data_IF_289462416504
#
_entry.id   IF_289462416504
#
_cell.length_a   1.000
_cell.length_b   1.000
_cell.length_c   1.000
_cell.angle_alpha   90.00
_cell.angle_beta   90.00
_cell.angle_gamma   90.00
#
_symmetry.space_group_name_H-M   'P 1'
#
loop_
_entity.id
_entity.type
_entity.pdbx_description
1 polymer ?
#
# COMPACT_ATOMS: atom_id res chain seq x y z
N UNK A 1 -0.65 -30.08 -28.59
CA UNK A 1 0.51 -28.35 -28.27
C UNK A 1 1.36 -28.27 -27.32
N UNK A 2 2.14 -27.98 -27.72
CA UNK A 2 2.92 -27.62 -26.69
C UNK A 2 3.12 -25.52 -27.01
N UNK A 3 2.27 -26.02 -25.41
CA UNK A 3 2.63 -24.26 -25.37
C UNK A 3 3.84 -23.95 -24.67
N UNK A 4 4.35 -22.47 -25.25
CA UNK A 4 5.61 -22.51 -24.54
C UNK A 4 5.20 -20.74 -23.79
N UNK A 5 5.38 -20.99 -22.11
CA UNK A 5 6.15 -19.65 -21.75
C UNK A 5 4.49 -18.44 -21.15
N UNK A 6 4.23 -18.63 -20.12
CA UNK A 6 3.04 -17.81 -18.83
C UNK A 6 1.47 -18.32 -19.56
N UNK A 7 1.23 -19.00 -19.60
CA UNK A 7 -0.15 -19.18 -19.20
C UNK A 7 -0.55 -19.31 -17.69
N UNK A 8 -1.34 -18.41 -17.54
CA UNK A 8 -2.09 -17.47 -16.79
C UNK A 8 -3.52 -18.15 -16.85
N UNK A 9 -4.28 -18.17 -15.54
CA UNK A 9 -5.95 -19.23 -15.29
C UNK A 9 -6.01 -18.14 -13.97
N UNK A 10 -7.66 -18.17 -13.92
CA UNK A 10 -8.21 -17.22 -12.88
C UNK A 10 -9.94 -17.99 -13.16
N UNK A 11 -10.08 -18.83 -11.95
CA UNK A 11 -12.05 -19.19 -12.08
C UNK A 11 -12.67 -18.59 -10.88
N UNK A 12 -13.82 -17.75 -11.32
CA UNK A 12 -14.80 -17.27 -10.26
C UNK A 12 -15.90 -17.73 -10.25
N UNK A 13 -16.61 -18.61 -9.63
CA UNK A 13 -18.21 -19.00 -9.71
C UNK A 13 -18.42 -19.72 -11.19
N UNK A 14 -19.16 -20.09 -11.55
CA UNK A 14 -19.05 -20.46 -13.20
C UNK A 14 -18.01 -20.63 -13.98
N UNK A 15 -17.60 -18.50 -13.71
CA UNK A 15 -16.64 -19.10 -15.49
C UNK A 15 -15.10 -19.27 -14.97
N UNK A 16 -14.16 -20.25 -16.23
CA UNK A 16 -12.85 -20.00 -15.73
C UNK A 16 -12.19 -19.44 -17.40
N UNK A 17 -11.22 -18.59 -16.54
CA UNK A 17 -10.26 -17.66 -17.68
C UNK A 17 -9.18 -18.22 -17.93
N UNK A 18 -8.35 -18.96 -19.54
CA UNK A 18 -7.18 -19.15 -19.65
C UNK A 18 -6.95 -18.30 -20.63
N UNK A 19 -5.76 -17.75 -20.45
CA UNK A 19 -4.82 -16.68 -20.90
C UNK A 19 -3.68 -17.75 -21.80
N UNK A 20 -3.74 -17.24 -23.24
CA UNK A 20 -2.44 -17.69 -24.28
C UNK A 20 -2.04 -16.68 -24.68
N UNK A 21 -0.85 -15.74 -23.87
CA UNK A 21 -0.02 -15.01 -24.62
C UNK A 21 0.70 -15.46 -26.02
N UNK A 22 0.79 -14.87 -26.74
CA UNK A 22 1.24 -15.22 -28.26
C UNK A 22 2.09 -15.22 -28.29
N UNK A 23 2.96 -16.16 -29.33
CA UNK A 23 4.00 -16.53 -29.97
C UNK A 23 4.86 -15.46 -30.87
N UNK A 24 5.28 -16.38 -31.83
CA UNK A 24 5.83 -15.63 -32.78
C UNK A 24 5.43 -14.30 -33.84
N UNK A 25 4.06 -15.03 -34.14
CA UNK A 25 3.09 -14.76 -35.45
C UNK A 25 1.28 -14.41 -35.18
N UNK A 26 1.20 -14.21 -33.76
CA UNK A 26 0.06 -13.86 -32.80
C UNK A 26 0.20 -12.83 -31.80
N UNK A 27 -0.79 -12.11 -31.36
CA UNK A 27 -0.84 -10.62 -30.44
C UNK A 27 -1.27 -11.82 -29.24
N UNK A 28 -1.84 -12.76 -28.96
CA UNK A 28 -2.14 -13.23 -27.65
C UNK A 28 -3.86 -13.77 -27.35
N UNK A 29 -4.46 -14.40 -26.66
CA UNK A 29 -5.55 -14.19 -26.97
C UNK A 29 -5.92 -14.87 -25.12
N UNK A 30 -7.73 -14.43 -25.00
CA UNK A 30 -7.69 -14.57 -23.49
C UNK A 30 -9.60 -15.43 -23.72
N UNK A 31 -9.18 -16.90 -23.53
CA UNK A 31 -10.48 -17.85 -23.45
C UNK A 31 -11.30 -17.72 -22.36
N UNK A 32 -12.75 -18.04 -22.17
CA UNK A 32 -14.05 -17.51 -21.45
C UNK A 32 -14.46 -18.46 -21.56
N UNK A 33 -14.39 -19.91 -20.17
CA UNK A 33 -14.71 -21.28 -20.27
C UNK A 33 -15.92 -20.71 -19.56
N UNK A 34 -17.39 -21.14 -19.33
CA UNK A 34 -18.71 -21.05 -18.90
C UNK A 34 -19.17 -22.09 -17.91
N UNK A 35 -19.36 -22.36 -17.07
CA UNK A 35 -19.81 -24.27 -16.52
C UNK A 35 -21.35 -24.69 -16.79
N UNK A 36 -21.18 -25.60 -17.65
CA UNK A 36 -22.77 -26.25 -17.61
C UNK A 36 -22.98 -27.97 -17.35
N UNK A 37 -23.80 -27.64 -15.99
CA UNK A 37 -23.12 -28.90 -15.46
C UNK A 37 -22.01 -29.44 -14.85
N UNK A 38 -21.31 -30.60 -15.21
CA UNK A 38 -20.31 -31.29 -15.02
C UNK A 38 -18.98 -30.52 -16.11
N UNK A 39 -19.68 -29.88 -17.17
CA UNK A 39 -18.59 -29.73 -18.37
C UNK A 39 -18.39 -27.79 -18.18
N UNK A 40 -16.84 -27.70 -18.60
CA UNK A 40 -16.54 -26.41 -19.32
C UNK A 40 -16.55 -26.36 -20.69
N UNK A 41 -17.51 -25.46 -20.83
CA UNK A 41 -17.49 -25.02 -22.33
C UNK A 41 -17.21 -23.38 -22.84
N UNK A 42 -16.78 -23.83 -23.82
CA UNK A 42 -16.29 -22.15 -24.70
C UNK A 42 -17.35 -21.51 -24.54
N UNK A 43 -17.24 -20.26 -23.84
CA UNK A 43 -18.48 -18.94 -24.10
C UNK A 43 -17.48 -17.76 -24.72
N UNK A 44 -16.57 -17.61 -24.63
CA UNK A 44 -15.96 -16.46 -25.77
C UNK A 44 -14.49 -16.21 -25.57
N UNK A 45 -14.31 -16.02 -26.69
CA UNK A 45 -12.66 -15.58 -27.21
C UNK A 45 -12.57 -14.32 -27.16
N UNK A 46 -11.87 -13.45 -26.36
CA UNK A 46 -11.26 -12.21 -26.16
C UNK A 46 -9.86 -11.93 -26.67
N UNK A 47 -9.91 -11.17 -28.02
CA UNK A 47 -8.26 -10.81 -28.68
C UNK A 47 -7.86 -8.98 -28.22
N UNK A 48 -6.52 -8.73 -28.23
CA UNK A 48 -6.41 -7.66 -27.98
C UNK A 48 -6.87 -6.32 -29.14
N UNK A 49 -7.55 -5.47 -28.77
CA UNK A 49 -8.17 -4.54 -29.90
C UNK A 49 -6.93 -3.55 -29.46
N UNK A 50 -5.95 -3.55 -29.31
CA UNK A 50 -4.65 -2.28 -29.57
C UNK A 50 -4.08 -1.84 -30.92
N UNK A 51 -4.02 -0.99 -31.27
CA UNK A 51 -3.05 -0.70 -32.39
C UNK A 51 -2.02 -0.87 -32.63
N UNK A 52 -1.31 -1.20 -31.47
CA UNK A 52 0.12 -2.05 -30.96
C UNK A 52 0.14 -3.27 -30.76
N UNK A 53 0.50 -3.74 -31.81
CA UNK A 53 0.47 -5.61 -31.52
C UNK A 53 1.76 -5.55 -30.31
N UNK A 54 0.85 -6.53 -29.16
CA UNK A 54 1.70 -6.65 -28.18
C UNK A 54 1.95 -8.33 -28.06
N UNK A 55 2.75 -9.31 -27.68
CA UNK A 55 2.54 -10.68 -27.68
C UNK A 55 2.35 -11.17 -26.12
N UNK A 56 2.27 -9.98 -25.58
CA UNK A 56 2.08 -9.99 -24.18
C UNK A 56 0.42 -9.91 -23.51
N UNK A 57 -0.14 -9.61 -24.42
CA UNK A 57 -2.14 -9.90 -23.99
C UNK A 57 -2.46 -11.29 -24.05
N UNK A 58 -2.74 -11.09 -22.69
CA UNK A 58 -2.61 -12.33 -21.42
C UNK A 58 -1.61 -12.84 -20.68
N UNK A 59 -0.86 -11.66 -20.55
CA UNK A 59 0.28 -12.00 -19.60
C UNK A 59 -0.15 -12.59 -18.59
N UNK A 60 -1.11 -12.06 -17.76
CA UNK A 60 -1.65 -11.83 -16.25
C UNK A 60 -3.21 -11.87 -16.73
N UNK A 61 -4.14 -13.23 -15.85
CA UNK A 61 -5.43 -12.69 -16.10
C UNK A 61 -6.19 -12.53 -14.74
N UNK A 62 -6.83 -11.97 -14.04
CA UNK A 62 -7.82 -12.66 -12.68
C UNK A 62 -9.13 -12.07 -13.36
N UNK A 63 -9.97 -12.79 -12.66
CA UNK A 63 -11.84 -13.19 -13.03
C UNK A 63 -12.02 -12.61 -11.24
N UNK A 64 -13.03 -11.90 -11.10
CA UNK A 64 -13.83 -11.70 -9.80
C UNK A 64 -15.11 -11.62 -9.74
N UNK A 65 -16.07 -12.13 -9.75
CA UNK A 65 -17.00 -12.15 -10.09
C UNK A 65 -18.29 -12.31 -11.66
N UNK A 66 -18.41 -11.08 -11.92
CA UNK A 66 -18.77 -10.38 -12.97
C UNK A 66 -17.80 -9.59 -13.92
N UNK A 67 -16.17 -9.55 -13.11
CA UNK A 67 -15.48 -8.77 -13.69
C UNK A 67 -14.24 -9.69 -14.14
N UNK A 68 -13.21 -9.10 -15.46
CA UNK A 68 -11.87 -9.94 -15.40
C UNK A 68 -11.07 -8.73 -16.00
N UNK A 69 -10.09 -9.01 -15.37
CA UNK A 69 -9.12 -7.81 -15.66
C UNK A 69 -8.04 -8.55 -16.37
N UNK A 70 -7.28 -8.64 -17.98
CA UNK A 70 -6.12 -9.00 -18.61
C UNK A 70 -5.06 -8.06 -18.62
N UNK A 71 -3.89 -8.05 -18.78
CA UNK A 71 -2.48 -7.98 -18.95
C UNK A 71 -1.87 -7.94 -19.62
N UNK A 72 -1.51 -6.91 -20.46
CA UNK A 72 -0.50 -6.99 -21.40
C UNK A 72 0.75 -6.01 -21.55
N UNK A 73 2.15 -6.30 -21.00
CA UNK A 73 2.94 -5.65 -20.61
C UNK A 73 4.12 -5.27 -21.70
N UNK A 74 3.16 -5.09 -23.01
CA UNK A 74 3.87 -4.45 -24.53
C UNK A 74 3.22 -3.92 -25.37
N UNK A 75 1.67 -3.95 -24.48
CA UNK A 75 0.66 -2.63 -24.94
C UNK A 75 1.58 -1.23 -25.54
N UNK A 76 1.26 -0.99 -26.14
CA UNK A 76 1.22 0.83 -26.36
C UNK A 76 2.70 0.84 -27.66
N UNK A 77 2.91 2.46 -27.69
CA UNK A 77 4.27 2.25 -28.87
C UNK A 77 5.60 2.61 -28.53
N UNK A 78 5.99 2.41 -26.55
CA UNK A 78 6.76 2.45 -25.92
C UNK A 78 7.02 1.19 -25.36
N UNK A 79 6.17 0.52 -25.22
CA UNK A 79 5.49 -1.16 -24.64
C UNK A 79 5.81 -0.88 -23.22
N UNK A 80 5.01 0.15 -22.65
CA UNK A 80 4.33 0.98 -21.85
C UNK A 80 3.73 0.03 -20.91
N UNK A 81 2.76 -0.84 -21.59
CA UNK A 81 1.85 -1.88 -21.17
C UNK A 81 0.71 -1.79 -21.02
N UNK A 82 -0.20 -2.39 -20.80
CA UNK A 82 -1.53 -1.58 -20.26
C UNK A 82 -2.22 -3.62 -19.77
N UNK A 83 -3.56 -2.89 -18.76
CA UNK A 83 -4.64 -3.81 -18.63
C UNK A 83 -5.61 -3.46 -18.71
N UNK A 84 -6.76 -4.37 -19.30
CA UNK A 84 -8.05 -4.22 -19.66
C UNK A 84 -9.09 -4.95 -18.71
N UNK A 85 -9.67 -3.98 -18.31
CA UNK A 85 -11.08 -4.46 -17.62
C UNK A 85 -12.29 -4.73 -18.78
N UNK A 86 -12.81 -6.01 -18.26
CA UNK A 86 -14.02 -6.00 -18.97
C UNK A 86 -15.35 -6.47 -18.32
N UNK A 87 -16.50 -6.27 -18.47
CA UNK A 87 -17.69 -6.95 -17.40
C UNK A 87 -18.45 -7.84 -18.12
N UNK A 88 -19.12 -8.63 -17.43
CA UNK A 88 -19.79 -10.17 -17.92
C UNK A 88 -21.29 -9.34 -17.58
N UNK A 89 -21.91 -9.44 -18.79
CA UNK A 89 -23.64 -9.21 -18.39
C UNK A 89 -24.00 -10.76 -18.68
N UNK A 90 -24.65 -11.30 -17.48
CA UNK A 90 -25.27 -12.59 -17.47
C UNK A 90 -26.44 -12.84 -18.13
N UNK A 91 -27.32 -11.33 -18.32
CA UNK A 91 -28.50 -11.03 -19.29
C UNK A 91 -28.52 -11.53 -20.53
N UNK A 92 -27.38 -11.11 -21.32
CA UNK A 92 -27.26 -11.14 -22.68
C UNK A 92 -25.80 -12.12 -23.24
N UNK A 93 -25.37 -13.04 -22.10
CA UNK A 93 -24.08 -13.50 -22.16
C UNK A 93 -22.55 -12.84 -22.38
N UNK A 94 -22.53 -12.15 -22.69
CA UNK A 94 -21.71 -10.95 -23.22
C UNK A 94 -20.32 -10.41 -22.51
N UNK A 95 -19.73 -9.95 -22.90
CA UNK A 95 -18.39 -9.12 -22.58
C UNK A 95 -18.05 -7.80 -22.66
N UNK A 96 -18.05 -6.80 -21.91
CA UNK A 96 -17.83 -5.29 -23.05
C UNK A 96 -16.53 -5.07 -22.31
N UNK A 97 -15.77 -4.75 -22.68
CA UNK A 97 -14.20 -3.78 -22.39
C UNK A 97 -15.11 -2.59 -21.77
N UNK A 98 -14.90 -2.20 -20.37
CA UNK A 98 -15.08 -1.29 -19.63
C UNK A 98 -13.86 -0.32 -19.40
N UNK A 99 -12.32 -0.44 -18.95
CA UNK A 99 -11.96 -0.28 -19.27
C UNK A 99 -10.83 -0.02 -19.28
N UNK A 100 -9.41 0.72 -19.87
CA UNK A 100 -8.02 0.43 -20.04
C UNK A 100 -7.19 0.96 -18.92
N UNK A 101 -6.44 0.48 -18.13
CA UNK A 101 -5.78 1.24 -17.44
C UNK A 101 -4.62 0.97 -17.96
N UNK A 102 -3.94 2.15 -17.43
CA UNK A 102 -2.85 2.70 -17.53
C UNK A 102 -2.13 3.30 -16.27
N UNK A 103 -0.67 2.92 -16.05
CA UNK A 103 0.05 3.72 -14.91
C UNK A 103 0.08 4.90 -14.90
N UNK A 104 -0.03 5.99 -15.62
CA UNK A 104 0.42 7.35 -16.09
C UNK A 104 1.31 7.72 -16.44
N UNK A 105 2.57 8.31 -15.78
CA UNK A 105 3.98 8.50 -16.67
C UNK A 105 4.48 6.61 -16.08
N UNK A 106 4.48 6.24 -16.81
CA UNK A 106 4.99 4.68 -16.52
C UNK A 106 6.06 4.97 -17.24
N UNK A 107 7.60 4.50 -16.85
CA UNK A 107 8.69 4.33 -17.74
C UNK A 107 8.85 3.10 -18.34
N UNK A 108 9.76 3.47 -19.37
CA UNK A 108 9.41 2.57 -20.42
C UNK A 108 9.77 1.14 -20.00
N UNK A 109 9.58 0.12 -20.31
CA UNK A 109 9.71 -1.33 -19.40
C UNK A 109 9.93 -1.79 -18.30
N UNK A 110 8.77 -0.55 -17.35
CA UNK A 110 8.26 -0.94 -16.14
C UNK A 110 7.68 -2.31 -15.49
N UNK A 111 7.91 -3.16 -16.56
CA UNK A 111 6.71 -4.41 -16.37
C UNK A 111 5.26 -4.14 -16.38
N UNK A 112 4.46 -3.43 -16.48
CA UNK A 112 3.61 -2.66 -15.95
C UNK A 112 2.07 -3.92 -16.59
N UNK A 113 1.62 -4.31 -15.93
CA UNK A 113 0.27 -5.01 -15.72
C UNK A 113 0.62 -6.65 -16.10
N UNK A 114 2.16 -7.01 -15.88
CA UNK A 114 2.47 -8.31 -15.66
C UNK A 114 2.20 -9.27 -14.91
N UNK A 115 1.29 -8.81 -13.97
CA UNK A 115 1.18 -9.30 -12.59
C UNK A 115 -0.77 -8.31 -12.58
N UNK A 116 -1.57 -9.07 -12.30
CA UNK A 116 -3.12 -7.91 -12.23
C UNK A 116 -3.91 -9.35 -11.14
N UNK A 117 -4.81 -8.24 -10.30
CA UNK A 117 -5.96 -8.71 -9.41
C UNK A 117 -6.81 -7.72 -9.54
N UNK A 118 -8.41 -8.35 -9.08
CA UNK A 118 -9.37 -7.19 -9.30
C UNK A 118 -10.47 -8.07 -8.54
N UNK A 119 -11.11 -6.60 -8.02
CA UNK A 119 -12.47 -7.34 -6.72
C UNK A 119 -13.56 -6.59 -7.57
N UNK A 120 -14.74 -6.96 -7.01
CA UNK A 120 -15.83 -6.06 -7.37
C UNK A 120 -15.67 -4.60 -7.90
N UNK A 121 -14.79 -4.04 -6.82
CA UNK A 121 -14.60 -2.34 -6.50
C UNK A 121 -13.09 -1.86 -6.83
N UNK A 122 -12.24 -2.95 -6.67
CA UNK A 122 -10.92 -2.27 -7.24
C UNK A 122 -9.88 -3.27 -7.84
N UNK A 123 -9.16 -2.85 -9.01
CA UNK A 123 -8.42 -3.42 -9.82
C UNK A 123 -6.55 -3.13 -9.37
N UNK A 124 -6.13 -4.38 -9.61
CA UNK A 124 -4.74 -3.89 -9.11
C UNK A 124 -3.70 -4.19 -10.53
N UNK A 125 -2.77 -3.62 -10.65
CA UNK A 125 -1.99 -3.79 -11.62
C UNK A 125 -0.32 -3.57 -10.68
N UNK A 126 0.48 -4.31 -11.19
CA UNK A 126 1.64 -4.73 -10.66
C UNK A 126 2.54 -3.69 -11.45
N UNK A 127 3.88 -3.21 -11.37
CA UNK A 127 4.75 -2.83 -12.37
C UNK A 127 6.05 -2.48 -12.05
N UNK A 128 6.56 -4.38 -11.94
CA UNK A 128 7.57 -5.10 -11.36
C UNK A 128 9.09 -3.82 -11.11
N UNK A 129 9.19 -3.03 -12.45
CA UNK A 129 10.37 -2.52 -13.53
C UNK A 129 10.09 -1.03 -13.02
N UNK A 130 9.32 -0.50 -12.56
CA UNK A 130 8.65 0.96 -11.92
C UNK A 130 9.82 1.76 -11.27
N UNK A 131 10.14 2.89 -11.81
CA UNK A 131 11.13 3.62 -11.12
C UNK A 131 10.57 4.90 -10.42
N UNK A 132 10.92 5.50 -9.48
CA UNK A 132 10.00 6.50 -8.19
C UNK A 132 10.47 7.92 -9.78
N UNK A 133 9.05 8.12 -9.71
CA UNK A 133 9.70 9.84 -10.76
C UNK A 133 9.57 11.08 -10.21
N UNK A 134 10.17 11.12 -9.07
CA UNK A 134 10.66 11.87 -8.49
C UNK A 134 12.61 12.13 -8.00
N UNK A 135 13.18 11.21 -8.99
CA UNK A 135 14.39 10.93 -8.58
C UNK A 135 15.87 11.27 -9.83
N UNK A 136 16.20 11.52 -10.29
CA UNK A 136 17.43 11.82 -11.29
C UNK A 136 18.25 10.08 -11.25
N UNK A 137 18.14 9.60 -10.46
CA UNK A 137 18.59 7.87 -11.19
C UNK A 137 17.48 7.44 -11.51
N UNK A 138 17.40 6.44 -12.06
CA UNK A 138 15.71 5.51 -12.50
C UNK A 138 16.54 4.65 -11.46
N UNK A 139 15.70 4.24 -10.14
CA UNK A 139 15.82 3.46 -9.57
C UNK A 139 14.65 2.63 -9.45
N UNK A 140 14.93 1.24 -10.10
CA UNK A 140 13.90 0.45 -10.70
C UNK A 140 13.14 -0.27 -8.98
N UNK A 141 12.53 0.13 -8.69
CA UNK A 141 12.32 -0.82 -7.12
C UNK A 141 11.20 -1.27 -7.65
N UNK A 142 10.51 -1.23 -8.54
CA UNK A 142 8.76 -1.03 -8.90
C UNK A 142 8.01 -0.71 -7.58
N UNK A 143 6.10 -0.89 -8.38
CA UNK A 143 5.11 -0.19 -8.04
C UNK A 143 4.00 -1.02 -7.95
N UNK A 144 2.85 -0.72 -7.57
CA UNK A 144 1.90 -1.48 -7.43
C UNK A 144 0.89 -0.35 -8.08
N UNK A 145 -0.35 -0.45 -8.97
CA UNK A 145 -1.35 0.72 -9.34
C UNK A 145 -2.71 0.39 -8.87
N UNK A 146 -3.44 1.30 -8.19
CA UNK A 146 -4.38 0.43 -7.57
C UNK A 146 -5.66 1.14 -8.26
N UNK A 147 -6.81 1.00 -8.82
CA UNK A 147 -7.74 1.88 -9.49
C UNK A 147 -9.05 1.52 -8.28
N UNK A 148 -9.47 2.62 -8.31
CA UNK A 148 -11.11 2.60 -7.93
C UNK A 148 -11.95 2.22 -8.43
N UNK A 149 -13.22 1.68 -8.30
CA UNK A 149 -14.37 1.77 -9.69
C UNK A 149 -15.50 2.78 -8.52
N UNK A 150 -16.09 3.41 -8.97
CA UNK A 150 -17.01 4.22 -8.82
C UNK A 150 -18.02 4.60 -9.93
N UNK A 151 -19.38 4.28 -9.98
CA UNK A 151 -20.33 4.22 -11.23
C UNK A 151 -20.30 3.64 -12.45
N UNK A 152 -19.68 2.91 -12.22
CA UNK A 152 -18.61 1.99 -13.87
C UNK A 152 -17.77 2.19 -14.13
N UNK A 153 -16.67 3.69 -13.66
CA UNK A 153 -15.59 3.95 -14.03
C UNK A 153 -14.72 3.83 -13.04
N UNK A 154 -13.56 3.68 -13.90
CA UNK A 154 -12.09 3.11 -13.08
C UNK A 154 -11.26 3.85 -13.33
N UNK A 155 -10.68 4.79 -11.91
CA UNK A 155 -10.01 5.68 -11.86
C UNK A 155 -8.93 5.09 -11.69
N UNK A 156 -7.80 5.40 -11.48
CA UNK A 156 -6.42 5.44 -10.65
C UNK A 156 -6.43 5.92 -9.09
N UNK A 157 -6.80 5.59 -8.52
CA UNK A 157 -6.79 5.50 -6.92
C UNK A 157 -5.53 5.96 -5.96
N UNK A 158 -4.04 5.09 -6.64
CA UNK A 158 -3.31 5.21 -5.94
C UNK A 158 -1.97 4.60 -6.55
N UNK A 159 -0.92 4.87 -6.32
CA UNK A 159 0.86 4.24 -6.84
C UNK A 159 0.78 4.02 -5.21
N UNK A 160 1.19 2.44 -5.13
CA UNK A 160 1.96 1.80 -4.07
C UNK A 160 3.32 1.37 -3.92
N UNK A 161 4.45 2.24 -3.24
CA UNK A 161 5.84 1.47 -3.14
C UNK A 161 6.09 0.92 -1.38
N UNK A 162 6.74 0.07 -1.73
CA UNK A 162 7.11 -0.52 -0.60
C UNK A 162 8.32 0.55 0.30
N UNK A 163 8.26 1.19 1.27
CA UNK A 163 8.57 1.97 2.31
C UNK A 163 10.29 1.35 2.20
N UNK A 164 10.61 0.32 2.55
CA UNK A 164 11.67 -0.15 2.60
C UNK A 164 12.20 -0.62 1.45
N UNK A 165 12.32 -0.62 0.29
CA UNK A 165 11.93 -0.66 -0.99
C UNK A 165 13.85 -0.84 -1.88
N UNK A 166 14.35 -1.29 -2.25
CA UNK A 166 15.62 -1.02 -2.67
C UNK A 166 15.39 -1.43 -4.25
N UNK A 167 16.55 -0.81 -4.62
CA UNK A 167 16.78 -1.09 -6.41
C UNK A 167 16.58 -2.57 -7.04
N UNK A 168 15.81 -3.00 -7.64
CA UNK A 168 15.46 -4.24 -8.42
C UNK A 168 14.98 -5.24 -7.99
N UNK A 169 14.13 -4.76 -6.28
CA UNK A 169 13.57 -5.53 -5.72
C UNK A 169 12.60 -6.32 -6.74
N UNK A 170 11.58 -5.49 -7.57
CA UNK A 170 10.82 -6.00 -8.21
C UNK A 170 9.37 -5.39 -7.30
N UNK A 171 9.30 -5.40 -6.68
CA UNK A 171 7.67 -4.43 -6.36
C UNK A 171 6.68 -4.79 -7.15
N UNK A 172 5.25 -5.30 -6.83
CA UNK A 172 4.57 -5.42 -7.87
C UNK A 172 4.89 -6.46 -8.84
N UNK A 173 6.16 -7.57 -8.57
CA UNK A 173 6.08 -8.74 -9.53
C UNK A 173 5.16 -9.60 -9.79
N UNK A 174 4.62 -9.73 -8.37
CA UNK A 174 3.34 -10.71 -8.27
C UNK A 174 1.95 -9.81 -7.20
N UNK A 175 0.82 -9.76 -7.40
CA UNK A 175 -0.30 -8.77 -6.61
C UNK A 175 -1.71 -10.17 -6.50
N UNK A 176 -2.22 -9.97 -5.29
CA UNK A 176 -3.10 -10.35 -5.26
C UNK A 176 -4.06 -9.39 -4.13
N UNK A 177 -6.24 -9.51 -4.21
CA UNK A 177 -6.37 -8.15 -3.73
C UNK A 177 -7.54 -9.21 -2.76
N UNK A 178 -8.16 -8.89 -1.55
CA UNK A 178 -9.43 -9.90 -1.22
C UNK A 178 -9.48 -8.44 0.13
N UNK A 179 -11.20 -7.97 -0.24
CA UNK A 179 -11.50 -7.28 0.40
C UNK A 179 -11.33 -6.06 0.23
N UNK A 180 -10.30 -5.60 1.28
CA UNK A 180 -9.40 -4.41 1.86
C UNK A 180 -8.16 -4.43 1.98
N UNK A 181 -7.69 -6.24 1.62
CA UNK A 181 -6.15 -6.39 1.60
C UNK A 181 -5.81 -6.05 0.20
N UNK A 182 -4.12 -6.10 0.23
CA UNK A 182 -3.25 -6.35 -1.22
C UNK A 182 -2.22 -6.61 -0.18
N UNK A 183 -2.40 -7.87 -1.06
CA UNK A 183 -0.64 -8.57 -1.01
C UNK A 183 0.39 -8.70 -2.00
N UNK A 184 1.47 -7.81 -1.79
CA UNK A 184 2.20 -7.50 -2.99
C UNK A 184 3.65 -8.16 -2.75
N UNK A 185 4.23 -9.22 -3.50
CA UNK A 185 5.63 -9.47 -3.86
C UNK A 185 6.73 -8.79 -4.28
N UNK A 186 7.65 -8.82 -3.73
CA UNK A 186 9.08 -8.83 -4.31
C UNK A 186 10.25 -9.47 -3.86
N UNK A 187 10.14 -10.18 -5.42
CA UNK A 187 11.08 -11.46 -5.27
C UNK A 187 12.53 -11.52 -5.47
N UNK A 188 13.14 -10.06 -5.97
CA UNK A 188 14.37 -9.74 -5.90
C UNK A 188 14.98 -9.56 -4.46
N UNK A 189 14.28 -8.84 -3.42
CA UNK A 189 14.70 -8.35 -2.38
C UNK A 189 16.13 -9.25 -1.87
N UNK A 190 16.74 -8.33 -1.21
CA UNK A 190 17.63 -8.89 -0.75
C UNK A 190 18.93 -10.36 -1.28
N UNK A 191 19.56 -10.13 -2.37
CA UNK A 191 19.74 -11.08 -3.17
C UNK A 191 19.09 -12.65 -3.32
N UNK A 192 17.80 -11.84 -4.04
CA UNK A 192 16.66 -12.69 -4.12
C UNK A 192 16.01 -13.85 -3.00
N UNK A 193 16.56 -12.81 -1.73
CA UNK A 193 15.91 -13.76 -0.55
C UNK A 193 13.96 -13.86 -0.83
N UNK A 194 14.01 -12.73 -1.51
CA UNK A 194 12.46 -12.03 -1.35
C UNK A 194 11.84 -11.70 -0.23
N UNK A 195 10.62 -10.90 -0.88
CA UNK A 195 9.34 -10.56 0.54
C UNK A 195 7.92 -10.08 0.22
N UNK A 196 7.08 -10.44 0.64
CA UNK A 196 5.97 -9.89 0.78
C UNK A 196 5.67 -8.01 1.42
N UNK A 197 4.75 -7.71 1.28
CA UNK A 197 4.10 -6.51 1.66
C UNK A 197 2.72 -6.47 1.72
N UNK A 198 2.08 -6.49 2.71
CA UNK A 198 0.44 -6.29 2.97
C UNK A 198 0.23 -5.06 2.79
N UNK A 199 -0.69 -4.67 2.32
CA UNK A 199 -1.18 -3.20 2.16
C UNK A 199 -3.30 -3.21 2.69
N UNK A 200 -3.71 -2.33 3.80
CA UNK A 200 -5.15 -2.22 3.92
C UNK A 200 -5.26 -1.05 3.63
N UNK A 201 -6.81 -1.21 3.04
CA UNK A 201 -7.52 0.43 3.50
C UNK A 201 -7.95 0.76 4.19
N UNK A 202 -8.05 1.87 4.85
CA UNK A 202 -8.24 2.36 5.79
C UNK A 202 -8.73 3.82 5.06
N UNK A 203 -10.02 4.09 5.48
CA UNK A 203 -11.15 4.94 4.74
C UNK A 203 -11.16 4.72 3.25
N UNK A 204 -10.08 5.94 2.61
CA UNK A 204 -9.88 5.77 0.97
C UNK A 204 -8.40 6.02 0.86
N UNK A 205 -7.51 5.09 1.78
CA UNK A 205 -6.12 5.30 1.54
C UNK A 205 -5.46 3.90 2.01
N UNK A 206 -4.67 3.28 0.89
CA UNK A 206 -3.95 2.36 1.21
C UNK A 206 -2.69 2.55 2.01
N UNK A 207 -2.65 1.95 3.25
CA UNK A 207 -1.51 2.04 3.92
C UNK A 207 -0.86 0.60 3.73
N UNK A 208 0.49 1.05 4.17
CA UNK A 208 1.44 -0.21 4.61
C UNK A 208 1.54 -0.67 5.59
N UNK A 209 0.89 -2.04 5.98
CA UNK A 209 0.60 -2.65 7.09
C UNK A 209 1.65 -3.23 8.41
N UNK A 210 2.49 -4.29 6.81
CA UNK A 210 3.45 -5.22 7.53
C UNK A 210 4.54 -5.45 6.19
N UNK A 211 5.59 -5.23 6.16
CA UNK A 211 6.67 -6.47 5.23
C UNK A 211 7.15 -7.47 6.24
N UNK A 212 7.11 -8.35 5.17
CA UNK A 212 7.58 -9.89 5.28
C UNK A 212 8.64 -10.39 4.82
N UNK A 213 9.39 -11.46 5.13
CA UNK A 213 9.93 -12.63 4.52
C UNK A 213 9.84 -14.28 5.27
N UNK A 214 10.17 -14.90 4.40
CA UNK A 214 10.45 -16.37 4.57
C UNK A 214 11.39 -16.30 6.35
N UNK A 215 10.69 -16.74 7.03
CA UNK A 215 11.21 -17.60 8.45
C UNK A 215 12.64 -18.02 8.18
N UNK A 216 13.16 -18.66 7.18
CA UNK A 216 14.43 -19.48 6.63
C UNK A 216 14.53 -18.96 5.42
N UNK A 217 14.06 -18.00 5.01
CA UNK A 217 14.35 -17.20 4.01
C UNK A 217 16.35 -17.36 3.65
N UNK A 218 16.16 -17.98 2.66
CA UNK A 218 17.78 -17.78 2.23
C UNK A 218 18.20 -17.06 0.22
N UNK A 219 19.13 -16.45 0.09
CA UNK A 219 19.38 -15.91 -1.17
C UNK A 219 19.15 -16.68 -2.34
N UNK A 220 18.35 -16.63 -3.58
CA UNK A 220 18.15 -17.00 -4.45
C UNK A 220 16.45 -18.11 -4.14
N UNK A 221 16.05 -17.59 -3.51
CA UNK A 221 14.73 -18.56 -2.40
C UNK A 221 13.30 -18.33 -3.36
N UNK A 222 13.36 -16.90 -3.72
CA UNK A 222 12.19 -15.92 -4.64
C UNK A 222 11.36 -15.65 -3.87
N UNK A 223 11.22 -15.63 -3.03
CA UNK A 223 10.30 -15.58 -2.12
C UNK A 223 9.62 -14.56 -2.58
N UNK A 224 8.00 -14.82 -2.56
CA UNK A 224 7.37 -13.56 -3.06
C UNK A 224 7.57 -13.72 -4.68
N UNK A 225 7.70 -14.63 -5.46
CA UNK A 225 7.13 -14.88 -6.72
C UNK A 225 5.91 -15.09 -7.54
N UNK A 226 5.24 -15.75 -6.45
CA UNK A 226 3.62 -16.00 -6.51
C UNK A 226 2.91 -15.22 -5.21
N UNK A 227 1.94 -14.71 -5.13
CA UNK A 227 1.01 -14.67 -3.80
C UNK A 227 -0.50 -14.67 -4.42
N UNK A 228 -1.20 -15.39 -3.51
CA UNK A 228 -2.52 -15.53 -3.38
C UNK A 228 -3.16 -15.15 -2.37
N UNK A 229 -4.47 -14.44 -2.46
CA UNK A 229 -4.99 -14.73 -0.70
C UNK A 229 -6.62 -14.67 -0.83
N UNK A 230 -7.09 -15.21 0.39
CA UNK A 230 -8.12 -15.20 0.95
C UNK A 230 -8.61 -14.71 1.79
N UNK A 231 -10.00 -14.87 2.01
CA UNK A 231 -10.41 -14.15 3.69
C UNK A 231 -9.69 -14.53 4.57
N UNK A 232 -8.87 -15.57 5.10
CA UNK A 232 -8.24 -16.17 6.05
C UNK A 232 -6.82 -16.80 6.04
N UNK A 233 -6.12 -16.29 4.47
CA UNK A 233 -4.86 -16.94 4.22
C UNK A 233 -4.15 -16.25 3.70
N UNK A 234 -2.80 -15.35 3.89
CA UNK A 234 -2.78 -15.39 2.53
C UNK A 234 -0.93 -16.39 1.93
N UNK A 235 -1.06 -16.90 1.22
CA UNK A 235 -0.14 -18.15 0.32
C UNK A 235 1.22 -17.70 -0.35
N UNK A 236 2.39 -17.51 0.02
CA UNK A 236 3.59 -17.25 -0.89
C UNK A 236 4.29 -18.52 -1.58
N UNK A 237 4.44 -18.46 -2.58
CA UNK A 237 5.60 -19.18 -3.35
C UNK A 237 7.09 -18.54 -3.30
N UNK A 238 7.88 -19.88 -3.11
CA UNK A 238 9.66 -19.34 -3.01
C UNK A 238 9.80 -20.54 -4.33
N UNK A 239 10.38 -19.62 -5.49
CA UNK A 239 10.29 -21.03 -6.43
C UNK A 239 11.50 -21.81 -6.39
N UNK A 240 12.74 -20.81 -6.06
CA UNK A 240 13.96 -21.55 -6.48
C UNK A 240 14.58 -21.76 -5.12
N UNK A 241 13.62 -22.30 -4.01
CA UNK A 241 14.13 -22.78 -2.38
C UNK A 241 15.28 -23.83 -2.80
N UNK A 242 16.22 -23.59 -2.43
CA UNK A 242 17.18 -24.67 -2.47
C UNK A 242 17.65 -25.54 -1.35
N UNK A 243 17.25 -26.79 -1.45
CA UNK A 243 17.42 -27.90 -0.66
C UNK A 243 18.31 -29.00 -1.13
N UNK A 244 19.71 -28.46 -0.60
CA UNK A 244 20.49 -29.64 -0.91
C UNK A 244 21.11 -29.36 -2.59
N UNK A 245 20.72 -30.25 -3.13
CA UNK A 245 21.39 -30.11 -4.84
C UNK A 245 20.06 -29.88 -5.59
N UNK A 246 19.04 -29.42 -4.88
CA UNK A 246 17.92 -29.50 -6.11
C UNK A 246 17.05 -28.15 -5.77
N UNK A 247 16.16 -27.62 -6.44
CA UNK A 247 15.38 -26.12 -6.49
C UNK A 247 13.98 -26.52 -6.37
N UNK A 248 13.43 -27.40 -4.94
CA UNK A 248 11.94 -28.31 -5.14
C UNK A 248 11.11 -26.96 -5.57
N UNK A 249 11.63 -25.35 -4.96
CA UNK A 249 10.82 -24.54 -4.53
C UNK A 249 9.73 -25.02 -3.70
N UNK A 250 9.32 -23.75 -2.43
CA UNK A 250 8.85 -23.74 -1.15
C UNK A 250 7.08 -22.91 -1.39
N UNK A 251 6.20 -23.16 -0.35
CA UNK A 251 4.90 -22.23 -0.56
C UNK A 251 5.04 -22.27 1.03
N UNK A 252 4.53 -21.23 1.11
CA UNK A 252 4.30 -20.73 2.73
C UNK A 252 2.78 -20.12 2.96
N UNK A 253 2.09 -20.55 4.12
CA UNK A 253 0.99 -20.10 4.12
C UNK A 253 0.98 -19.48 5.99
N UNK A 254 0.15 -18.34 5.54
CA UNK A 254 0.56 -16.95 6.52
C UNK A 254 -1.23 -16.67 6.81
N UNK A 255 -2.02 -17.24 8.03
CA UNK A 255 -3.29 -16.84 8.50
C UNK A 255 -2.90 -15.05 7.89
N UNK A 256 -4.13 -15.12 7.53
CA UNK A 256 -4.65 -13.18 7.52
C UNK A 256 -5.36 -13.03 8.40
N UNK A 257 -4.97 -12.85 9.46
CA UNK A 257 -5.92 -12.32 10.43
C UNK A 257 -6.74 -11.25 10.13
N UNK A 258 -8.02 -11.29 9.28
CA UNK A 258 -8.89 -10.03 8.96
C UNK A 258 -9.96 -9.78 10.24
N UNK A 259 -9.85 -10.80 11.29
CA UNK A 259 -10.40 -10.56 12.55
C UNK A 259 -9.58 -9.81 13.30
N UNK A 260 -8.27 -9.18 13.35
CA UNK A 260 -8.02 -7.95 13.81
C UNK A 260 -9.27 -7.09 14.17
N UNK A 261 -10.40 -7.12 14.94
CA UNK A 261 -11.45 -6.45 15.08
C UNK A 261 -10.80 -4.89 15.25
N UNK A 262 -11.23 -4.14 14.89
CA UNK A 262 -11.00 -2.57 15.17
C UNK A 262 -10.84 -3.14 16.14
N UNK A 263 -9.71 -2.27 16.39
CA UNK A 263 -9.18 -1.80 18.29
C UNK A 263 -10.51 -1.06 19.09
N UNK A 264 -10.67 -1.06 19.97
CA UNK A 264 -11.56 0.38 20.72
C UNK A 264 -11.03 1.16 19.79
N UNK A 265 -9.85 1.39 19.99
CA UNK A 265 -9.49 3.14 19.56
C UNK A 265 -9.63 3.35 17.98
N UNK A 266 -9.88 2.09 17.05
CA UNK A 266 -9.66 2.32 15.52
C UNK A 266 -11.87 2.44 15.45
N UNK A 267 -12.69 1.47 16.39
CA UNK A 267 -14.33 1.80 16.32
C UNK A 267 -14.24 3.12 16.68
N UNK A 268 -13.62 4.04 17.91
CA UNK A 268 -13.73 5.17 18.69
C UNK A 268 -13.74 6.06 17.62
N UNK A 269 -12.56 6.29 16.64
CA UNK A 269 -11.98 6.84 15.62
C UNK A 269 -13.16 6.56 14.61
N UNK A 270 -13.39 5.57 13.97
CA UNK A 270 -14.90 5.55 13.05
C UNK A 270 -15.60 6.36 13.53
N UNK A 271 -16.18 5.86 14.37
CA UNK A 271 -17.33 6.35 15.32
C UNK A 271 -17.46 8.00 15.40
N UNK A 272 -16.27 8.49 16.11
CA UNK A 272 -15.71 9.89 15.65
C UNK A 272 -16.20 10.89 14.74
N UNK A 273 -15.22 10.02 13.45
CA UNK A 273 -15.07 10.44 12.42
C UNK A 273 -16.92 10.47 11.55
N UNK A 274 -17.71 9.32 11.88
CA UNK A 274 -19.24 9.66 10.98
C UNK A 274 -20.18 10.68 12.22
N UNK A 275 -19.85 10.73 13.57
CA UNK A 275 -20.26 12.07 14.56
C UNK A 275 -19.84 13.37 13.98
N UNK A 276 -18.56 13.69 13.49
CA UNK A 276 -18.27 14.70 13.20
C UNK A 276 -18.65 15.29 11.04
N UNK A 277 -19.16 13.99 10.49
CA UNK A 277 -19.68 14.37 9.20
C UNK A 277 -21.24 14.31 9.10
N UNK A 278 -21.60 13.90 10.66
CA UNK A 278 -22.99 14.17 10.62
C UNK A 278 -23.59 14.67 11.79
N UNK A 279 -23.67 16.06 11.98
CA UNK A 279 -23.65 16.47 13.28
C UNK A 279 -25.53 16.51 13.96
N UNK A 280 -26.03 15.53 14.27
CA UNK A 280 -27.61 15.38 14.36
C UNK A 280 -27.80 14.04 14.93
N UNK A 281 -27.51 13.70 15.82
CA UNK A 281 -27.61 12.67 17.49
C UNK A 281 -27.41 13.10 17.96
N UNK A 282 -28.59 13.49 18.93
CA UNK A 282 -28.46 14.28 20.07
C UNK A 282 -28.22 13.90 21.28
N UNK A 283 -26.82 14.18 21.80
CA UNK A 283 -26.12 14.09 22.70
C UNK A 283 -27.10 14.39 23.97
N UNK A 284 -26.58 13.28 24.83
CA UNK A 284 -27.36 13.34 26.60
C UNK A 284 -25.76 14.79 27.42
N UNK A 285 -26.60 15.70 27.39
CA UNK A 285 -25.30 16.30 27.86
C UNK A 285 -24.77 16.15 29.76
N UNK A 286 -23.66 15.21 29.84
CA UNK A 286 -23.78 15.23 30.95
C UNK A 286 -23.19 16.65 31.91
N UNK A 287 -24.20 16.55 32.82
CA UNK A 287 -23.92 17.95 33.58
C UNK A 287 -22.77 18.27 34.04
N UNK A 288 -21.58 17.31 34.41
CA UNK A 288 -20.46 17.39 34.87
C UNK A 288 -19.51 17.44 34.13
N UNK A 289 -19.89 17.66 32.86
CA UNK A 289 -18.94 17.25 31.41
C UNK A 289 -19.69 17.93 30.31
N UNK A 290 -19.42 18.98 30.12
CA UNK A 290 -20.54 19.70 29.33
C UNK A 290 -19.75 20.62 28.35
N UNK A 291 -18.87 19.69 27.82
CA UNK A 291 -18.41 19.54 26.17
C UNK A 291 -18.20 18.00 25.68
N UNK A 292 -17.27 16.90 26.96
CA UNK A 292 -17.87 15.87 26.13
C UNK A 292 -16.67 15.41 26.06
N UNK A 293 -15.50 16.31 26.57
CA UNK A 293 -14.43 15.89 25.94
C UNK A 293 -13.41 14.56 26.79
N UNK A 294 -14.14 14.50 28.71
CA UNK A 294 -13.57 13.61 29.28
C UNK A 294 -13.22 14.24 30.51
N UNK A 295 -12.75 15.20 30.48
CA UNK A 295 -12.64 15.88 31.78
C UNK A 295 -14.01 16.82 32.57
N UNK A 296 -14.01 16.57 33.92
CA UNK A 296 -15.53 17.42 34.34
C UNK A 296 -14.94 18.79 34.43
N UNK A 297 -16.02 19.36 34.63
CA UNK A 297 -16.04 20.90 34.67
C UNK A 297 -14.97 21.38 35.96
N UNK A 298 -15.03 20.97 36.84
CA UNK A 298 -14.24 21.02 37.71
C UNK A 298 -12.71 20.57 37.98
N UNK A 299 -12.52 20.26 37.02
CA UNK A 299 -10.95 19.66 36.85
C UNK A 299 -10.47 20.76 35.94
N UNK A 300 -11.46 21.11 34.77
CA UNK A 300 -11.20 21.91 33.47
C UNK A 300 -11.08 23.17 34.51
N UNK A 301 -11.83 23.95 35.52
CA UNK A 301 -11.90 25.37 36.10
C UNK A 301 -11.42 25.12 37.10
N UNK A 302 -10.82 24.06 38.32
CA UNK A 302 -10.02 24.17 39.21
C UNK A 302 -8.85 23.42 39.84
N UNK A 303 -8.31 22.91 37.99
CA UNK A 303 -6.93 22.35 38.28
C UNK A 303 -6.45 22.95 37.04
N UNK A 304 -6.91 22.99 35.79
CA UNK A 304 -6.31 22.75 34.47
C UNK A 304 -6.48 24.60 33.87
N UNK A 305 -7.21 25.06 34.32
CA UNK A 305 -8.16 26.37 34.05
C UNK A 305 -8.75 26.38 32.44
N UNK A 306 -8.87 25.53 32.01
CA UNK A 306 -9.35 25.37 30.94
C UNK A 306 -10.72 25.50 30.84
N UNK A 307 -11.48 25.68 29.27
CA UNK A 307 -13.04 26.29 28.97
C UNK A 307 -13.96 25.08 29.14
N UNK A 308 -14.45 24.89 30.43
CA UNK A 308 -15.48 23.59 30.52
C UNK A 308 -17.11 24.12 29.58
N UNK A 309 -16.34 24.17 28.57
CA UNK A 309 -17.76 24.45 27.35
C UNK A 309 -16.85 24.35 25.99
N UNK A 310 -16.10 23.75 25.86
CA UNK A 310 -15.06 23.59 24.57
C UNK A 310 -14.03 22.75 24.91
N UNK A 311 -14.04 21.79 24.24
CA UNK A 311 -13.15 21.01 23.96
C UNK A 311 -11.70 21.13 23.82
N UNK A 312 -11.11 21.84 22.89
CA UNK A 312 -10.01 22.06 22.79
C UNK A 312 -9.48 23.45 23.03
N UNK A 313 -9.15 24.10 24.09
CA UNK A 313 -9.28 25.32 24.60
C UNK A 313 -8.48 26.59 23.69
N UNK A 314 -6.94 25.87 23.48
CA UNK A 314 -5.87 26.71 22.58
C UNK A 314 -6.72 26.55 20.89
N UNK A 315 -7.39 25.74 20.38
CA UNK A 315 -8.05 25.58 19.42
C UNK A 315 -6.75 25.06 18.39
N UNK A 316 -5.94 24.18 18.62
CA UNK A 316 -4.39 23.81 18.08
C UNK A 316 -5.09 22.40 17.19
N UNK A 317 -6.42 21.96 17.74
CA UNK A 317 -7.39 20.13 17.76
C UNK A 317 -6.45 19.17 18.08
N UNK A 318 -5.85 19.18 19.33
CA UNK A 318 -5.78 18.15 20.70
C UNK A 318 -7.12 19.08 21.35
N UNK A 319 -7.84 17.86 22.15
CA UNK A 319 -8.92 18.31 23.38
C UNK A 319 -8.00 18.35 24.31
N UNK A 320 -8.95 19.25 25.42
CA UNK A 320 -7.75 19.17 26.63
C UNK A 320 -7.44 18.02 27.15
N UNK A 321 -8.57 17.21 27.10
CA UNK A 321 -8.00 15.54 28.25
C UNK A 321 -7.20 14.85 27.29
N UNK A 322 -6.95 15.20 26.18
CA UNK A 322 -5.96 14.35 24.96
C UNK A 322 -4.81 14.94 25.73
N UNK A 323 -4.46 15.75 25.80
CA UNK A 323 -3.67 16.97 26.04
C UNK A 323 -2.48 16.24 27.29
N UNK A 324 -3.79 16.65 28.55
CA UNK A 324 -3.33 16.34 29.59
C UNK A 324 -2.92 14.84 30.14
N UNK A 325 -4.16 14.10 29.63
CA UNK A 325 -3.99 12.26 30.10
C UNK A 325 -3.02 11.68 29.15
N UNK A 326 -3.10 11.99 27.87
CA UNK A 326 -2.11 11.16 26.82
C UNK A 326 -1.02 11.61 26.63
N UNK A 327 -0.73 13.10 25.97
CA UNK A 327 0.57 13.76 26.06
C UNK A 327 1.20 14.31 26.73
N UNK A 328 0.68 14.61 28.09
CA UNK A 328 1.44 15.63 28.74
C UNK A 328 1.78 17.11 28.44
N UNK A 329 0.54 17.35 27.07
CA UNK A 329 1.05 18.76 26.98
C UNK A 329 0.19 19.77 27.76
N UNK A 330 0.11 21.32 27.37
CA UNK A 330 -0.83 22.42 28.17
C UNK A 330 -1.42 22.93 27.60
N UNK A 331 -2.90 22.40 27.67
CA UNK A 331 -4.15 22.70 26.92
C UNK A 331 -4.71 24.04 27.02
N UNK A 332 -3.64 25.12 27.52
CA UNK A 332 -3.38 26.54 26.85
C UNK A 332 -2.61 26.89 25.96
N UNK A 333 -2.09 26.23 25.63
CA UNK A 333 -0.64 26.72 24.70
C UNK A 333 -0.89 25.40 24.25
N UNK A 334 -1.30 26.20 22.37
CA UNK A 334 -1.41 25.45 21.09
C UNK A 334 0.32 24.57 20.52
N UNK A 335 0.98 24.91 21.45
CA UNK A 335 2.77 24.84 20.84
C UNK A 335 3.51 24.88 22.54
N UNK A 336 3.21 23.78 22.79
CA UNK A 336 3.49 23.72 24.80
C UNK A 336 5.15 23.73 24.65
N UNK A 337 6.03 22.99 24.01
CA UNK A 337 7.42 23.50 24.10
C UNK A 337 7.94 25.06 23.57
N UNK A 338 7.47 25.47 22.57
CA UNK A 338 7.39 27.02 21.97
C UNK A 338 8.57 26.76 21.01
N UNK A 339 8.51 25.45 20.32
CA UNK A 339 8.80 25.39 19.24
C UNK A 339 8.82 25.60 17.44
N UNK A 340 7.47 26.71 17.93
CA UNK A 340 6.96 26.70 16.52
C UNK A 340 5.72 25.24 15.92
N UNK A 341 6.30 24.46 15.90
CA UNK A 341 4.94 23.40 15.70
C UNK A 341 3.98 23.62 16.86
N UNK A 342 2.56 23.03 16.57
CA UNK A 342 1.90 22.92 17.35
C UNK A 342 1.54 21.61 17.98
N UNK A 343 0.98 21.05 19.09
CA UNK A 343 1.38 20.33 19.75
C UNK A 343 0.61 19.41 18.75
N UNK A 344 -0.59 18.98 17.90
CA UNK A 344 -1.15 18.31 17.32
C UNK A 344 -0.34 18.18 16.24
N UNK A 345 0.68 18.80 15.24
CA UNK A 345 1.34 18.69 14.56
C UNK A 345 2.74 17.83 14.99
N UNK A 346 2.95 17.85 16.11
CA UNK A 346 3.68 17.15 16.75
C UNK A 346 3.47 15.18 16.57
N UNK A 347 2.41 15.63 17.52
CA UNK A 347 1.98 13.83 17.76
C UNK A 347 1.66 13.39 16.43
N UNK A 348 0.88 14.44 15.36
CA UNK A 348 -0.05 13.40 13.98
C UNK A 348 1.29 13.43 12.98
N UNK A 349 1.62 14.11 12.78
CA UNK A 349 2.78 14.32 11.54
C UNK A 349 4.25 14.30 11.52
N UNK A 350 4.65 14.15 12.41
CA UNK A 350 6.27 14.68 12.68
C UNK A 350 7.24 13.30 13.92
N UNK A 351 6.13 12.49 14.72
CA UNK A 351 6.11 11.70 15.25
C UNK A 351 7.31 12.37 16.94
N UNK A 352 7.20 13.32 17.03
CA UNK A 352 7.89 13.93 17.96
C UNK A 352 6.85 14.24 19.30
N UNK A 353 7.33 14.39 20.40
CA UNK A 353 6.73 14.49 21.89
C UNK A 353 7.12 16.21 22.00
N UNK A 354 5.53 16.94 22.09
CA UNK A 354 5.16 18.06 21.98
C UNK A 354 5.63 18.87 23.46
N UNK A 355 6.01 18.22 24.76
CA UNK A 355 6.70 18.75 25.64
C UNK A 355 7.77 18.90 25.32
N UNK A 356 9.03 18.46 24.32
CA UNK A 356 10.11 18.35 24.10
C UNK A 356 10.65 19.09 23.18
N UNK A 357 11.67 20.11 23.18
CA UNK A 357 11.58 20.65 21.93
C UNK A 357 12.94 20.43 21.14
N UNK A 358 13.45 19.48 21.63
CA UNK A 358 14.33 18.18 20.84
C UNK A 358 13.88 17.06 21.62
N UNK A 359 13.27 15.92 20.79
CA UNK A 359 12.54 14.69 21.27
C UNK A 359 13.49 13.76 21.35
N UNK A 360 14.14 13.70 20.20
CA UNK A 360 15.41 12.50 20.43
C UNK A 360 16.88 12.69 21.36
N UNK A 361 16.62 13.79 21.41
CA UNK A 361 17.95 14.57 22.45
C UNK A 361 19.46 14.62 21.15
N UNK A 362 19.14 14.36 20.08
CA UNK A 362 20.61 14.44 19.12
C UNK A 362 21.46 15.53 19.37
N UNK A 363 20.19 16.71 19.68
CA UNK A 363 20.90 18.73 19.85
C UNK A 363 20.37 19.25 18.70
N UNK A 364 19.49 19.19 17.81
CA UNK A 364 18.39 19.52 16.87
C UNK A 364 17.39 19.84 17.25
N UNK A 365 16.44 20.67 17.49
CA UNK A 365 15.00 21.38 17.66
C UNK A 365 13.79 20.32 16.58
N UNK A 366 12.76 19.98 17.43
CA UNK A 366 11.95 19.15 16.16
C UNK A 366 11.35 20.21 15.15
N UNK A 367 11.60 21.43 15.36
CA UNK A 367 11.42 22.66 14.08
C UNK A 367 12.06 22.80 13.52
N UNK A 368 13.49 22.61 13.83
CA UNK A 368 14.51 23.10 12.60
C UNK A 368 14.95 21.03 12.12
N UNK A 369 15.00 20.29 12.58
CA UNK A 369 14.91 19.10 11.39
C UNK A 369 13.67 18.92 10.86
N UNK A 370 12.33 19.34 11.12
CA UNK A 370 10.76 19.48 10.12
C UNK A 370 11.50 20.52 9.39
N UNK A 371 12.09 21.53 9.24
CA UNK A 371 11.82 22.61 8.40
C UNK A 371 13.16 22.81 7.44
N UNK A 372 13.73 22.88 8.11
CA UNK A 372 15.52 23.11 7.92
C UNK A 372 15.94 21.84 7.00
N UNK A 373 16.44 21.29 8.36
CA UNK A 373 17.18 19.72 7.57
C UNK A 373 16.05 18.75 6.69
N UNK A 374 14.87 18.49 6.95
CA UNK A 374 13.06 17.72 6.53
C UNK A 374 14.33 16.20 7.46
N UNK A 375 14.40 16.25 8.41
CA UNK A 375 14.84 15.00 8.76
C UNK A 375 13.86 14.11 9.91
N UNK A 376 13.53 13.34 10.20
CA UNK A 376 12.71 12.68 11.47
C UNK A 376 12.93 13.22 12.67
N UNK A 377 12.34 14.26 13.47
CA UNK A 377 13.09 14.44 14.63
C UNK A 377 12.90 13.37 15.88
N UNK A 378 12.11 12.31 15.53
CA UNK A 378 12.06 11.21 16.63
C UNK A 378 13.03 10.27 16.57
N UNK A 379 14.42 10.59 15.60
CA UNK A 379 15.34 9.73 15.38
C UNK A 379 16.62 10.04 15.42
N UNK A 380 17.57 10.14 16.36
CA UNK A 380 19.09 10.57 16.41
C UNK A 380 19.85 10.60 15.46
N UNK A 381 19.53 9.53 14.38
CA UNK A 381 19.72 9.01 13.04
C UNK A 381 19.04 8.42 12.36
N UNK A 382 18.88 9.80 11.41
CA UNK A 382 17.82 9.58 10.57
C UNK A 382 17.53 8.38 9.25
N UNK A 383 19.29 8.26 9.12
CA UNK A 383 19.63 7.14 7.96
C UNK A 383 20.04 6.05 8.34
N UNK A 384 19.90 5.91 9.51
CA UNK A 384 20.42 5.04 10.60
C UNK A 384 21.63 4.23 10.20
N UNK A 385 23.01 5.02 9.68
CA UNK A 385 24.42 4.43 9.62
C UNK A 385 25.09 4.70 10.29
N UNK A 386 24.94 5.37 11.67
CA UNK A 386 25.46 5.13 13.15
C UNK A 386 25.93 6.64 13.54
N UNK A 387 25.70 7.36 12.54
CA UNK A 387 25.97 8.89 13.27
C UNK A 387 24.33 9.66 13.05
N UNK A 388 25.18 10.46 14.10
CA UNK A 388 23.34 11.54 14.53
C UNK A 388 23.27 12.59 13.38
N UNK A 389 22.63 13.27 13.14
CA UNK A 389 22.17 14.02 12.46
C UNK A 389 22.91 15.13 12.56
N UNK A 390 22.80 15.52 13.99
CA UNK A 390 23.71 16.69 14.29
C UNK A 390 25.16 16.71 13.77
N UNK A 391 25.83 15.21 14.19
CA UNK A 391 27.42 15.01 14.06
C UNK A 391 27.44 15.02 12.66
N UNK A 392 26.63 14.78 11.94
CA UNK A 392 26.88 14.66 10.13
C UNK A 392 26.83 16.20 9.84
N UNK A 393 26.11 17.06 10.49
CA UNK A 393 25.72 18.52 9.95
C UNK A 393 26.54 19.31 10.27
N UNK A 394 27.20 19.35 11.80
CA UNK A 394 27.94 20.27 12.82
C UNK A 394 29.63 19.81 12.73
N UNK A 395 29.74 18.48 12.51
CA UNK A 395 30.96 17.57 12.74
C UNK A 395 31.45 17.43 10.91
N UNK A 396 30.66 16.71 10.42
CA UNK A 396 31.23 15.98 9.04
C UNK A 396 30.67 16.99 8.08
N UNK A 397 29.84 17.96 7.80
CA UNK A 397 29.22 18.26 6.96
C UNK A 397 29.09 17.54 5.68
N UNK A 398 27.90 16.06 5.92
CA UNK A 398 27.36 15.63 5.44
C UNK A 398 26.55 15.96 5.60
N UNK A 399 25.16 14.81 4.53
CA UNK A 399 23.94 15.39 4.45
C UNK A 399 22.93 14.03 6.06
N UNK A 400 22.38 14.05 6.17
CA UNK A 400 21.87 13.27 7.77
C UNK A 400 20.73 12.78 6.83
N UNK A 401 20.36 12.39 5.67
CA UNK A 401 19.48 12.13 5.39
C UNK A 401 19.81 10.60 4.05
N UNK A 402 21.74 10.71 3.93
CA UNK A 402 22.16 9.75 2.99
C UNK A 402 23.10 9.14 4.05
N UNK A 403 22.78 7.78 4.27
CA UNK A 403 24.57 7.07 4.53
C UNK A 403 25.20 7.17 4.57
N UNK A 404 26.78 7.35 4.85
CA UNK A 404 27.85 8.23 4.94
C UNK A 404 28.53 6.73 4.57
N UNK A 405 29.19 6.66 3.57
CA UNK A 405 30.22 5.58 3.11
C UNK A 405 31.17 5.76 4.31
N UNK A 406 31.36 5.07 5.47
CA UNK A 406 32.36 4.79 6.47
C UNK A 406 34.35 5.63 6.07
N UNK A 407 34.12 6.69 6.72
CA UNK A 407 35.14 7.10 7.01
C UNK A 407 35.99 6.27 7.52
N UNK A 408 36.62 5.42 7.21
CA UNK A 408 37.88 4.27 7.62
C UNK A 408 38.91 5.18 8.23
N UNK A 409 39.18 5.40 9.09
CA UNK A 409 40.38 6.26 9.74
C UNK A 409 41.61 5.36 9.86
#
# INVERSE_FOLDING_TARGET
MTFSDSQSVSISGNLAVIASPGGSNDDGAVYVYKRTGSNWILNTTITPDSEFKSKKFGAAVNISEDYLIIGDGESGKTKEGSAYVYKYDDYDDTWTKQATLKGGLVTRAANYALSVAISKDYAVVGAGMESNPHGNNEIKKGAVYVYKRKDDVWTNQAKLTASTGASGDQFGNSVAIVGEHIVIGAENRNSSSGSVVLFHLVGDVWLEQFSFTAADGASQDNFGHAVAVSESYVTVGAHNKKIKKSLPGDVYVYALNVQTQQTQAEIDLENTLATLNNPTAEAVVNPDDLDGDGLSNSDETDILNTSPTDPDTDNDGLNDFEEVTVYGSDPLLSDTDQDTLTDLEEVIFYNSDPILLDTDGDGFSDEYEVNILNTDPGLIDTDGDGLSDEVEVNELATDPKLADTMVMA
#
